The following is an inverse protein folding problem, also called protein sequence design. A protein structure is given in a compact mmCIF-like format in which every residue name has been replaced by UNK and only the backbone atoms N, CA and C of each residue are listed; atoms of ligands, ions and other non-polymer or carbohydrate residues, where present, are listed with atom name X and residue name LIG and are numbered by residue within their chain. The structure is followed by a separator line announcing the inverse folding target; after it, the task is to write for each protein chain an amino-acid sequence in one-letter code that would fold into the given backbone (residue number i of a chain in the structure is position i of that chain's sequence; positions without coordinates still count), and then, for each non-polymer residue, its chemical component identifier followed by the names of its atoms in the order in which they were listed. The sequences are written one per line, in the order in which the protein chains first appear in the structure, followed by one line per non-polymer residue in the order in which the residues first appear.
data_IF_966533171587
#
_entry.id   IF_966533171587
#
_cell.length_a   1.000
_cell.length_b   1.000
_cell.length_c   1.000
_cell.angle_alpha   90.00
_cell.angle_beta   90.00
_cell.angle_gamma   90.00
#
_symmetry.space_group_name_H-M   'P 1'
#
loop_
_entity.id
_entity.type
_entity.pdbx_description
1 polymer ?
#
# COMPACT_ATOMS: atom_id res chain seq x y z
N UNK A 1 -3.74 -15.97 3.60
CA UNK A 1 -2.71 -14.57 3.53
C UNK A 1 -1.44 -14.98 4.79
N UNK A 2 -0.19 -14.35 4.29
CA UNK A 2 1.03 -14.46 5.00
C UNK A 2 1.10 -13.43 6.10
N UNK A 3 2.00 -13.61 6.99
CA UNK A 3 2.71 -12.24 7.55
C UNK A 3 3.24 -11.32 6.91
N UNK A 4 2.66 -10.05 6.90
CA UNK A 4 3.22 -9.29 6.10
C UNK A 4 4.31 -7.88 7.32
N UNK A 5 4.46 -7.12 6.99
CA UNK A 5 5.78 -5.74 7.24
C UNK A 5 4.73 -4.70 7.15
N UNK A 6 4.54 -3.67 7.98
CA UNK A 6 4.40 -2.31 8.06
C UNK A 6 5.29 -1.23 7.46
N UNK A 7 5.16 -0.32 6.66
CA UNK A 7 6.44 0.43 6.45
C UNK A 7 6.29 1.97 5.78
N UNK A 8 7.45 2.84 5.95
CA UNK A 8 7.19 3.83 4.93
C UNK A 8 8.12 4.25 4.05
N UNK A 9 7.78 4.43 2.45
CA UNK A 9 8.31 4.73 1.21
C UNK A 9 9.54 6.33 1.63
N UNK A 10 10.65 5.66 1.39
CA UNK A 10 12.01 6.13 2.19
C UNK A 10 12.17 6.91 0.28
N UNK A 11 12.40 6.27 -0.67
CA UNK A 11 12.25 7.03 -1.55
C UNK A 11 12.97 6.37 -2.89
N UNK A 12 13.04 6.82 -4.45
CA UNK A 12 13.88 5.85 -5.41
C UNK A 12 15.06 6.05 -5.50
N UNK A 13 16.20 4.76 -6.20
CA UNK A 13 17.03 5.52 -6.16
C UNK A 13 17.52 4.00 -7.47
N UNK A 14 19.11 3.91 -7.85
CA UNK A 14 19.36 2.72 -8.45
C UNK A 14 20.22 1.78 -7.86
N UNK A 15 20.48 0.78 -8.23
CA UNK A 15 21.38 -0.32 -7.69
C UNK A 15 21.94 -0.84 -9.19
N UNK A 16 23.29 -1.35 -9.06
CA UNK A 16 24.10 -2.08 -9.60
C UNK A 16 23.93 -3.72 -9.48
N UNK A 17 23.42 -4.86 -10.57
CA UNK A 17 23.52 -6.27 -10.45
C UNK A 17 24.87 -6.30 -10.59
N UNK A 18 25.46 -7.18 -10.00
CA UNK A 18 26.73 -7.95 -10.14
C UNK A 18 26.91 -8.26 -11.74
N UNK A 19 26.19 -8.73 -12.65
CA UNK A 19 25.75 -8.82 -14.16
C UNK A 19 26.12 -6.95 -14.97
N UNK A 20 26.46 -6.01 -14.03
CA UNK A 20 26.43 -4.75 -14.36
C UNK A 20 24.95 -3.84 -14.82
N UNK A 21 23.95 -4.26 -14.86
CA UNK A 21 22.47 -4.12 -15.05
C UNK A 21 22.07 -2.64 -13.95
N UNK A 22 21.63 -1.61 -14.09
CA UNK A 22 21.22 -1.20 -13.71
C UNK A 22 19.25 -1.03 -13.03
N UNK A 23 19.40 -1.40 -12.32
CA UNK A 23 17.82 -1.37 -11.65
C UNK A 23 17.19 -0.31 -10.96
N UNK A 24 16.21 0.20 -11.31
CA UNK A 24 15.63 1.18 -10.28
C UNK A 24 14.86 0.55 -9.13
N UNK A 25 15.15 1.09 -7.83
CA UNK A 25 14.39 0.41 -6.80
C UNK A 25 13.97 1.31 -5.96
N UNK A 26 12.51 1.15 -5.23
CA UNK A 26 11.72 1.90 -3.85
C UNK A 26 12.87 1.18 -2.87
N UNK A 27 13.36 2.62 -1.74
CA UNK A 27 13.62 1.81 -0.37
C UNK A 27 12.18 2.35 0.27
N UNK A 28 11.91 0.89 1.21
CA UNK A 28 10.96 1.19 2.24
C UNK A 28 11.88 0.37 3.25
N UNK A 29 11.55 1.70 4.57
CA UNK A 29 11.94 1.86 5.82
C UNK A 29 10.89 0.54 6.28
N UNK A 30 11.21 -0.54 7.34
CA UNK A 30 10.39 -1.50 7.51
C UNK A 30 10.63 -1.48 9.36
N UNK A 31 11.12 -0.35 9.70
CA UNK A 31 12.03 -0.95 11.59
C UNK A 31 10.93 -0.45 12.05
N UNK A 32 11.08 -1.98 12.95
CA UNK A 32 10.18 -1.31 14.73
C UNK A 32 8.66 -1.77 14.40
N UNK A 33 8.83 -2.97 13.79
CA UNK A 33 7.37 -3.22 13.93
C UNK A 33 7.04 -4.07 14.61
N UNK A 34 5.90 -3.87 15.56
CA UNK A 34 5.87 -4.53 16.68
C UNK A 34 4.41 -4.70 17.47
N UNK A 35 4.66 -6.15 17.34
CA UNK A 35 2.78 -6.99 17.99
C UNK A 35 2.05 -6.26 18.72
N UNK A 36 0.82 -5.54 18.28
CA UNK A 36 -0.10 -5.27 19.60
C UNK A 36 -1.26 -5.82 19.82
N UNK A 37 -1.71 -6.95 19.31
CA UNK A 37 -2.63 -7.59 19.35
C UNK A 37 -2.65 -9.33 18.75
N UNK A 38 -2.62 -10.47 19.35
CA UNK A 38 -2.84 -11.47 18.30
C UNK A 38 -4.63 -11.82 18.78
N UNK A 39 -5.04 -11.89 17.82
CA UNK A 39 -6.47 -12.01 17.09
C UNK A 39 -7.22 -13.38 17.12
N UNK A 40 -7.67 -13.99 17.87
CA UNK A 40 -8.12 -15.53 17.48
C UNK A 40 -9.58 -16.24 17.18
N UNK A 41 -9.65 -17.18 16.50
CA UNK A 41 -10.80 -17.63 16.21
C UNK A 41 -12.29 -17.69 17.46
N UNK A 42 -12.03 -17.75 18.50
CA UNK A 42 -12.63 -17.89 19.53
C UNK A 42 -13.23 -16.47 20.12
N UNK A 43 -12.30 -15.67 20.33
CA UNK A 43 -12.34 -14.36 20.70
C UNK A 43 -12.64 -13.31 19.64
N UNK A 44 -12.49 -13.45 18.49
CA UNK A 44 -12.81 -12.40 17.43
C UNK A 44 -13.68 -12.95 16.25
N UNK A 45 -13.48 -14.12 16.14
CA UNK A 45 -14.27 -15.06 14.61
C UNK A 45 -13.77 -14.90 13.85
N UNK A 46 -11.89 -14.45 13.61
CA UNK A 46 -10.79 -15.16 12.58
C UNK A 46 -9.67 -14.88 13.42
N UNK A 47 -8.51 -15.20 12.32
CA UNK A 47 -6.80 -15.18 13.75
C UNK A 47 -6.34 -13.96 12.26
N UNK A 48 -5.76 -13.22 13.32
CA UNK A 48 -5.17 -12.26 13.00
C UNK A 48 -3.83 -11.68 13.68
N UNK A 49 -2.76 -10.97 13.18
CA UNK A 49 -2.49 -10.15 14.02
C UNK A 49 -1.88 -8.48 13.39
N UNK A 50 -2.02 -8.07 14.92
CA UNK A 50 -1.92 -6.32 14.62
C UNK A 50 -0.50 -5.64 14.88
N UNK A 51 0.05 -5.54 14.21
CA UNK A 51 1.44 -4.40 13.96
C UNK A 51 1.45 -3.80 14.00
N UNK A 52 2.06 -2.33 14.73
CA UNK A 52 2.61 -0.67 14.81
C UNK A 52 3.31 -0.88 14.20
N UNK A 53 3.42 0.42 13.36
CA UNK A 53 5.47 0.98 13.18
C UNK A 53 5.37 2.20 13.40
N UNK A 54 6.49 2.56 13.32
CA UNK A 54 7.01 3.75 13.64
C UNK A 54 6.70 4.11 14.93
N UNK A 55 6.78 5.68 15.38
CA UNK A 55 6.86 6.26 17.07
C UNK A 55 6.01 7.59 17.03
N UNK A 56 4.86 7.07 17.92
CA UNK A 56 4.68 8.75 18.16
C UNK A 56 4.19 9.25 19.56
N UNK A 57 4.67 10.36 19.22
CA UNK A 57 4.49 11.57 21.11
C UNK A 57 3.16 11.03 22.32
N UNK A 58 3.75 10.36 23.08
CA UNK A 58 2.71 10.04 23.85
C UNK A 58 1.45 10.91 24.00
N UNK A 59 1.89 12.40 24.30
CA UNK A 59 0.25 13.59 23.81
C UNK A 59 -0.21 13.59 23.14
N UNK A 60 0.35 12.87 21.80
CA UNK A 60 -0.73 12.60 20.25
C UNK A 60 -1.42 11.40 20.50
N UNK A 61 -1.21 10.80 21.42
CA UNK A 61 -2.45 9.21 21.64
C UNK A 61 -3.07 9.41 22.27
N UNK A 62 -4.33 8.94 22.14
CA UNK A 62 -5.70 8.83 22.77
C UNK A 62 -5.57 7.94 24.24
N UNK A 63 -6.38 8.44 24.67
CA UNK A 63 -6.12 7.87 25.94
C UNK A 63 -6.95 6.02 25.45
N UNK A 64 -7.67 5.68 25.18
CA UNK A 64 -8.22 4.41 24.42
C UNK A 64 -7.06 3.81 23.46
N UNK A 65 -6.67 4.18 22.93
CA UNK A 65 -5.42 3.51 21.93
C UNK A 65 -3.85 3.35 22.92
N UNK A 66 -4.03 4.11 23.89
CA UNK A 66 -2.42 3.97 24.55
C UNK A 66 -3.04 3.07 25.82
N UNK A 67 -4.12 2.70 26.32
CA UNK A 67 -4.97 1.64 27.30
C UNK A 67 -4.51 0.43 26.28
N UNK A 68 -4.77 0.36 25.01
CA UNK A 68 -5.19 -0.77 24.22
C UNK A 68 -3.31 -1.41 24.59
N UNK A 69 -2.62 -0.52 23.53
CA UNK A 69 -1.05 -0.46 23.53
C UNK A 69 -0.51 -0.98 24.91
N UNK A 70 -0.82 -0.41 26.23
CA UNK A 70 -0.13 -0.66 27.44
C UNK A 70 -0.50 -2.17 27.36
N UNK A 71 -1.69 -2.87 27.23
CA UNK A 71 -1.79 -4.48 27.88
C UNK A 71 -0.62 -4.84 26.63
N UNK A 72 -0.43 -4.66 25.82
CA UNK A 72 0.10 -5.10 24.95
C UNK A 72 1.64 -5.32 25.31
N UNK A 73 2.53 -3.57 26.50
CA UNK A 73 3.72 -3.52 26.27
C UNK A 73 4.84 -2.32 25.78
N UNK A 74 3.68 -2.09 24.20
CA UNK A 74 4.51 -1.82 23.04
C UNK A 74 3.97 -0.22 23.02
N UNK A 75 4.99 0.57 22.65
CA UNK A 75 4.77 2.06 22.29
C UNK A 75 4.20 2.48 21.44
N UNK A 76 3.36 3.67 21.23
CA UNK A 76 2.57 3.99 20.17
C UNK A 76 3.22 4.38 18.99
N UNK A 77 2.85 3.74 17.92
CA UNK A 77 3.10 3.88 16.41
C UNK A 77 2.43 4.76 15.65
N UNK A 78 3.04 5.41 14.19
CA UNK A 78 1.91 5.80 13.08
C UNK A 78 1.36 5.39 12.75
N UNK A 79 0.95 3.79 12.37
CA UNK A 79 -0.02 3.00 11.71
C UNK A 79 -0.13 1.93 12.68
N UNK A 80 -0.90 1.46 12.93
CA UNK A 80 -1.67 0.35 13.37
C UNK A 80 -2.22 -0.91 12.21
N UNK A 81 -1.94 -1.75 11.88
CA UNK A 81 -2.52 -2.80 10.58
C UNK A 81 -2.62 -3.96 11.12
N UNK A 82 -3.58 -4.74 11.01
CA UNK A 82 -3.84 -6.62 11.07
C UNK A 82 -3.63 -7.22 9.48
N UNK A 83 -2.90 -8.06 9.62
CA UNK A 83 -2.92 -9.28 8.53
C UNK A 83 -3.07 -10.64 9.07
N UNK A 84 -4.18 -10.83 7.96
CA UNK A 84 -5.11 -12.48 8.43
C UNK A 84 -3.42 -13.27 8.23
N UNK A 85 -3.68 -14.03 9.16
CA UNK A 85 -2.77 -15.27 8.83
C UNK A 85 -3.51 -16.61 9.78
N UNK A 86 -2.69 -17.82 9.43
CA UNK A 86 -3.08 -19.01 9.34
C UNK A 86 -2.80 -19.24 11.39
N UNK A 87 -3.23 -20.02 11.96
CA UNK A 87 -3.52 -20.05 13.77
C UNK A 87 -2.46 -20.52 13.57
N UNK A 88 -1.80 -21.89 12.86
CA UNK A 88 0.06 -22.34 13.45
C UNK A 88 1.23 -20.98 13.32
N UNK A 89 0.78 -20.41 12.89
CA UNK A 89 1.54 -19.18 12.68
C UNK A 89 1.46 -17.47 13.52
N UNK A 90 0.12 -18.28 13.75
CA UNK A 90 -0.39 -16.47 15.36
C UNK A 90 -0.12 -17.40 16.81
N UNK A 91 0.01 -18.82 16.82
CA UNK A 91 0.41 -19.02 18.00
C UNK A 91 2.30 -18.71 18.20
N UNK A 92 2.83 -18.75 17.10
CA UNK A 92 4.23 -18.29 17.68
C UNK A 92 4.64 -16.96 18.21
N UNK A 93 3.80 -16.19 17.51
CA UNK A 93 3.93 -14.72 18.10
C UNK A 93 3.23 -14.68 19.26
N UNK A 94 3.70 -13.59 19.62
CA UNK A 94 3.81 -12.91 21.40
C UNK A 94 2.97 -11.31 20.75
N UNK A 95 2.21 -10.83 21.76
CA UNK A 95 1.64 -9.73 22.03
C UNK A 95 3.30 -8.96 22.56
N UNK A 96 3.75 -7.58 22.25
CA UNK A 96 4.96 -6.87 22.61
C UNK A 96 6.01 -7.54 21.55
N UNK A 97 6.04 -8.80 20.72
CA UNK A 97 7.13 -9.32 19.90
C UNK A 97 7.31 -8.34 19.01
N UNK A 98 8.85 -7.78 18.31
CA UNK A 98 9.28 -7.42 17.15
C UNK A 98 9.29 -7.99 16.09
N UNK A 99 8.99 -7.53 14.83
CA UNK A 99 9.05 -8.20 13.38
C UNK A 99 10.22 -7.98 13.18
N UNK A 100 11.04 -8.68 12.53
CA UNK A 100 13.18 -8.41 11.96
C UNK A 100 12.12 -8.01 10.25
N UNK A 101 12.79 -7.78 9.42
CA UNK A 101 12.79 -7.66 8.29
C UNK A 101 13.28 -9.19 7.36
N UNK A 102 13.53 -9.70 8.20
CA UNK A 102 14.10 -11.38 7.70
C UNK A 102 12.75 -12.10 7.67
N UNK A 103 11.78 -11.87 7.77
CA UNK A 103 10.29 -12.26 7.66
C UNK A 103 10.31 -12.07 5.72
N UNK A 104 11.54 -11.79 5.02
CA UNK A 104 11.10 -11.74 3.96
C UNK A 104 12.98 -11.76 3.24
N UNK A 105 12.90 -12.83 2.28
CA UNK A 105 14.23 -13.29 1.20
C UNK A 105 14.66 -12.30 -0.09
N UNK A 106 15.87 -12.28 -0.73
CA UNK A 106 16.10 -11.14 -1.60
C UNK A 106 15.52 -12.63 -2.48
N UNK A 107 15.29 -11.86 -3.95
CA UNK A 107 14.56 -12.38 -4.86
C UNK A 107 12.82 -12.76 -4.41
N UNK A 108 12.37 -12.74 -3.86
CA UNK A 108 10.69 -12.84 -3.01
C UNK A 108 10.38 -12.14 -4.00
N UNK A 109 8.68 -12.46 -3.93
CA UNK A 109 8.22 -11.60 -4.89
C UNK A 109 6.65 -11.29 -3.65
N UNK A 110 6.89 -9.42 -3.59
CA UNK A 110 5.71 -9.51 -2.90
C UNK A 110 4.63 -8.65 -3.53
N UNK A 111 3.42 -8.01 -2.50
CA UNK A 111 2.82 -7.22 -2.74
C UNK A 111 2.64 -6.08 -2.00
N UNK A 112 2.74 -4.53 -2.74
CA UNK A 112 2.91 -3.54 -2.14
C UNK A 112 1.67 -2.83 -1.96
N UNK A 113 0.94 -2.58 -1.19
CA UNK A 113 -0.15 -1.58 -0.86
C UNK A 113 -0.09 -0.34 -0.06
N UNK A 114 -0.58 0.82 -0.76
CA UNK A 114 -0.53 2.10 -0.25
C UNK A 114 -1.52 3.08 -0.67
N UNK A 115 -1.69 4.30 -0.37
CA UNK A 115 -2.64 5.64 -0.69
C UNK A 115 -1.62 6.21 -1.80
N UNK A 116 -2.73 6.22 -2.93
CA UNK A 116 -1.36 6.96 -4.25
C UNK A 116 -2.02 8.63 -4.30
N UNK A 117 -0.88 8.98 -4.91
CA UNK A 117 -0.48 10.46 -4.76
C UNK A 117 -2.28 11.28 -5.18
N UNK A 118 -2.88 12.03 -4.48
CA UNK A 118 -3.71 13.08 -4.63
C UNK A 118 -3.24 13.68 -5.82
N UNK A 119 -4.39 13.73 -7.03
CA UNK A 119 -4.20 15.00 -8.08
C UNK A 119 -5.30 15.45 -8.41
N UNK A 120 -6.04 15.96 -7.17
CA UNK A 120 -7.30 16.53 -7.05
C UNK A 120 -8.43 16.41 -8.07
N UNK A 121 -9.47 17.29 -8.18
CA UNK A 121 -10.50 16.92 -9.55
C UNK A 121 -9.58 17.24 -10.76
N UNK A 122 -9.72 16.10 -11.26
CA UNK A 122 -9.35 15.63 -12.89
C UNK A 122 -10.89 15.83 -13.80
N UNK A 123 -10.42 15.86 -15.14
CA UNK A 123 -11.20 16.07 -16.07
C UNK A 123 -10.93 14.53 -16.79
N UNK A 124 -11.32 14.34 -17.85
CA UNK A 124 -11.74 12.68 -18.23
C UNK A 124 -10.63 12.33 -18.64
N UNK A 125 -9.82 13.27 -19.62
CA UNK A 125 -8.76 13.40 -20.72
C UNK A 125 -7.39 12.82 -19.61
N UNK A 126 -7.33 13.19 -18.19
CA UNK A 126 -6.71 12.95 -17.23
C UNK A 126 -7.07 12.06 -15.98
N UNK A 127 -8.37 11.66 -16.28
CA UNK A 127 -8.60 10.81 -15.08
C UNK A 127 -8.60 9.18 -15.83
N UNK A 128 -8.85 9.01 -17.37
CA UNK A 128 -9.95 8.02 -18.11
C UNK A 128 -8.85 7.71 -19.43
N UNK A 129 -8.22 8.48 -19.70
CA UNK A 129 -7.38 8.92 -20.61
C UNK A 129 -8.65 9.01 -22.06
N UNK A 130 -9.61 9.52 -21.88
CA UNK A 130 -10.54 10.25 -22.89
C UNK A 130 -9.59 10.90 -24.18
N UNK A 131 -9.83 10.83 -25.10
CA UNK A 131 -9.03 11.60 -26.74
C UNK A 131 -9.65 13.20 -26.40
N UNK A 132 -9.07 13.75 -26.52
CA UNK A 132 -9.38 15.05 -27.26
C UNK A 132 -10.51 15.73 -28.28
N UNK A 133 -11.29 16.22 -28.48
CA UNK A 133 -11.81 17.52 -30.03
C UNK A 133 -10.67 17.59 -30.43
N UNK A 134 -11.35 17.91 -31.56
CA UNK A 134 -10.43 18.96 -33.19
C UNK A 134 -9.91 19.62 -32.30
N UNK A 135 -8.99 20.23 -32.38
CA UNK A 135 -7.93 21.90 -31.75
C UNK A 135 -8.38 22.56 -33.10
N UNK A 136 -8.72 22.25 -34.28
CA UNK A 136 -8.88 23.39 -35.24
C UNK A 136 -10.54 23.06 -36.11
N UNK A 137 -10.48 23.76 -37.47
CA UNK A 137 -11.50 23.21 -38.22
C UNK A 137 -12.90 23.81 -36.96
N UNK A 138 -12.90 24.99 -36.92
CA UNK A 138 -14.50 25.13 -36.36
C UNK A 138 -14.68 24.75 -34.71
N UNK A 139 -14.03 23.97 -34.09
CA UNK A 139 -14.53 23.51 -32.84
C UNK A 139 -14.27 24.81 -31.94
N UNK A 140 -16.29 24.89 -31.65
CA UNK A 140 -16.08 25.55 -30.63
C UNK A 140 -16.44 25.33 -29.34
N UNK A 141 -15.17 25.59 -28.73
CA UNK A 141 -15.21 24.96 -27.04
C UNK A 141 -15.15 23.58 -26.51
N UNK A 142 -15.44 22.87 -27.71
CA UNK A 142 -15.47 21.11 -27.27
C UNK A 142 -14.05 20.78 -27.19
N UNK A 143 -12.81 21.07 -27.35
CA UNK A 143 -11.19 20.36 -27.35
C UNK A 143 -10.93 19.47 -26.26
N UNK A 144 -11.76 19.47 -24.92
CA UNK A 144 -11.13 19.30 -23.38
C UNK A 144 -12.68 18.49 -22.60
N UNK A 145 -14.11 18.25 -23.66
CA UNK A 145 -15.38 17.83 -23.19
C UNK A 145 -15.40 16.35 -23.17
N UNK A 146 -16.33 16.00 -22.17
CA UNK A 146 -16.49 14.18 -22.84
C UNK A 146 -17.28 13.76 -24.19
N UNK A 147 -17.61 14.73 -24.71
CA UNK A 147 -18.44 13.83 -25.26
C UNK A 147 -19.93 13.42 -24.78
N UNK A 148 -20.83 12.70 -26.02
CA UNK A 148 -21.68 12.00 -25.54
C UNK A 148 -21.47 11.51 -24.31
N UNK A 149 -22.69 11.13 -23.21
CA UNK A 149 -22.55 10.72 -21.95
C UNK A 149 -24.23 9.65 -21.68
N UNK A 150 -24.70 9.69 -22.88
CA UNK A 150 -25.81 8.66 -23.12
C UNK A 150 -26.78 8.25 -24.20
N UNK A 151 -27.64 7.97 -24.42
CA UNK A 151 -28.85 8.26 -25.41
C UNK A 151 -29.74 9.10 -25.20
N UNK A 152 -30.97 9.20 -26.37
CA UNK A 152 -31.99 10.03 -26.08
C UNK A 152 -33.17 9.13 -25.18
N UNK A 153 -34.53 9.22 -26.13
CA UNK A 153 -35.77 8.80 -25.26
C UNK A 153 -35.40 7.76 -24.59
N UNK A 154 -35.25 6.26 -25.26
CA UNK A 154 -34.50 5.04 -24.09
C UNK A 154 -33.14 5.14 -24.43
N UNK A 155 -32.60 4.69 -22.96
CA UNK A 155 -33.08 4.41 -21.90
C UNK A 155 -33.27 5.77 -21.18
N UNK A 156 -33.39 7.09 -21.88
CA UNK A 156 -33.43 8.68 -20.98
C UNK A 156 -32.81 8.90 -19.72
N UNK A 157 -32.02 8.16 -19.60
CA UNK A 157 -31.05 8.19 -18.34
C UNK A 157 -29.41 7.89 -18.45
N UNK A 158 -28.31 8.49 -17.63
CA UNK A 158 -27.46 8.03 -17.45
C UNK A 158 -27.04 6.82 -16.94
N UNK A 159 -26.64 5.63 -17.15
CA UNK A 159 -26.22 4.55 -16.37
C UNK A 159 -24.87 4.70 -15.14
N UNK A 160 -25.30 4.27 -14.50
CA UNK A 160 -24.41 4.12 -13.04
C UNK A 160 -22.98 3.90 -13.43
N UNK A 161 -21.94 4.35 -12.98
CA UNK A 161 -20.19 3.87 -13.50
C UNK A 161 -19.82 4.10 -14.71
N UNK A 162 -21.08 5.27 -15.49
CA UNK A 162 -20.39 5.87 -16.54
C UNK A 162 -19.18 7.01 -16.24
N UNK A 163 -17.98 6.99 -17.29
CA UNK A 163 -16.85 7.46 -16.47
C UNK A 163 -17.08 9.33 -17.18
N UNK A 164 -16.60 9.81 -15.87
CA UNK A 164 -17.29 11.64 -15.88
C UNK A 164 -15.49 12.20 -15.68
N UNK A 165 -16.02 13.49 -14.73
CA UNK A 165 -14.96 14.16 -14.39
C UNK A 165 -15.02 14.04 -13.00
N UNK A 166 -13.91 14.16 -12.29
CA UNK A 166 -14.01 14.21 -10.84
C UNK A 166 -12.78 13.32 -10.08
N UNK A 167 -12.42 13.57 -8.86
CA UNK A 167 -11.65 12.98 -7.84
C UNK A 167 -11.01 12.05 -8.11
N UNK A 168 -9.19 12.32 -8.50
CA UNK A 168 -8.36 10.86 -9.06
C UNK A 168 -7.18 11.13 -7.92
N UNK A 169 -6.97 9.78 -7.51
CA UNK A 169 -5.86 9.58 -6.66
C UNK A 169 -6.37 9.42 -5.01
N UNK A 170 -5.75 9.42 -3.98
CA UNK A 170 -5.78 9.04 -2.82
C UNK A 170 -6.92 8.06 -2.56
N UNK A 171 -6.67 6.97 -3.04
CA UNK A 171 -6.92 6.15 -3.12
C UNK A 171 -6.14 4.71 -2.91
N UNK A 172 -6.24 3.34 -2.37
CA UNK A 172 -5.58 2.87 -1.56
C UNK A 172 -5.68 1.66 -2.84
N UNK A 173 -4.29 1.55 -3.38
CA UNK A 173 -3.73 0.54 -4.13
C UNK A 173 -3.02 -0.64 -4.08
N UNK A 174 -2.83 -1.97 -4.49
CA UNK A 174 -1.67 -2.61 -4.09
C UNK A 174 -1.14 -2.71 -5.65
N UNK A 175 -0.05 -2.66 -5.65
CA UNK A 175 1.00 -3.12 -6.82
C UNK A 175 1.81 -4.24 -6.22
N UNK A 176 1.33 -5.63 -7.20
CA UNK A 176 1.78 -7.01 -7.45
C UNK A 176 2.93 -7.58 -7.48
N UNK A 177 3.47 -8.65 -7.22
CA UNK A 177 5.05 -9.16 -7.74
C UNK A 177 5.67 -8.38 -7.79
N UNK A 178 6.24 -7.66 -7.04
CA UNK A 178 7.34 -6.98 -6.65
C UNK A 178 8.41 -7.36 -6.76
N UNK A 179 9.83 -7.76 -6.69
CA UNK A 179 10.84 -8.19 -6.48
C UNK A 179 11.75 -7.44 -5.26
N UNK A 180 11.88 -8.17 -4.24
CA UNK A 180 13.26 -7.47 -3.82
C UNK A 180 14.58 -7.83 -3.96
N UNK A 181 14.58 -6.66 -4.43
CA UNK A 181 16.29 -6.63 -5.17
C UNK A 181 17.45 -6.55 -4.11
N UNK A 182 17.45 -6.21 -3.01
CA UNK A 182 18.07 -6.31 -1.36
C UNK A 182 17.77 -5.96 -0.57
N UNK A 183 17.63 -6.59 0.65
CA UNK A 183 17.50 -6.54 2.30
C UNK A 183 18.79 -5.42 2.95
N UNK A 184 18.57 -4.92 3.66
CA UNK A 184 19.39 -4.20 4.28
C UNK A 184 19.01 -4.44 5.95
N UNK A 185 19.38 -5.04 6.64
CA UNK A 185 18.85 -5.91 8.06
C UNK A 185 19.29 -4.56 9.07
N UNK A 186 20.36 -4.35 8.95
CA UNK A 186 21.32 -2.69 9.75
C UNK A 186 20.67 -1.95 9.80
N UNK A 187 19.77 -1.46 9.05
CA UNK A 187 19.68 -0.08 8.37
C UNK A 187 17.64 -0.38 8.59
N UNK A 188 17.56 -1.69 8.63
CA UNK A 188 16.19 -2.60 8.48
C UNK A 188 15.42 -1.70 7.21
N UNK A 189 15.73 -1.86 6.19
CA UNK A 189 15.26 -1.56 5.23
C UNK A 189 14.51 -2.69 3.93
N UNK A 190 13.67 -2.26 3.29
CA UNK A 190 13.64 -3.18 2.13
C UNK A 190 13.70 -2.16 0.45
N UNK A 191 14.88 -3.10 -0.41
CA UNK A 191 14.86 -2.46 -1.60
C UNK A 191 13.86 -3.09 -2.51
N UNK A 192 12.72 -2.87 -3.15
CA UNK A 192 11.74 -3.05 -4.23
C UNK A 192 12.04 -2.75 -5.25
N UNK A 193 12.55 -3.69 -6.32
CA UNK A 193 12.27 -3.53 -7.75
C UNK A 193 11.10 -2.79 -8.09
N UNK A 194 11.38 -1.17 -8.75
CA UNK A 194 10.31 -0.95 -9.35
C UNK A 194 9.40 0.26 -8.56
N UNK A 195 8.68 0.48 -9.16
CA UNK A 195 7.74 1.69 -7.87
C UNK A 195 6.71 1.17 -7.52
N UNK A 196 6.33 1.72 -6.17
CA UNK A 196 5.29 1.56 -5.49
C UNK A 196 4.38 2.76 -5.12
N UNK A 197 3.22 2.62 -4.76
CA UNK A 197 2.25 3.49 -4.99
C UNK A 197 2.58 4.44 -3.37
N UNK A 198 2.30 5.85 -3.84
CA UNK A 198 2.26 7.15 -2.83
C UNK A 198 3.17 7.83 -2.87
N UNK A 199 3.13 8.81 -2.31
CA UNK A 199 4.67 10.18 -2.09
C UNK A 199 5.94 9.49 -1.18
N UNK A 200 6.62 10.17 -0.86
CA UNK A 200 7.55 9.99 -0.37
C UNK A 200 7.07 9.98 1.56
N UNK A 201 7.46 9.43 2.28
CA UNK A 201 6.78 9.02 3.83
C UNK A 201 6.09 8.63 3.74
N UNK A 202 5.18 8.28 2.59
CA UNK A 202 4.12 7.57 2.76
C UNK A 202 3.79 6.39 3.48
N UNK A 203 2.74 5.61 3.85
CA UNK A 203 2.46 4.54 4.79
C UNK A 203 2.61 3.34 3.62
N UNK A 204 2.97 2.69 3.57
CA UNK A 204 3.20 1.45 2.97
C UNK A 204 2.91 0.28 3.84
N UNK A 205 2.38 -1.16 3.12
CA UNK A 205 2.19 -2.62 3.89
C UNK A 205 2.52 -3.25 2.75
N UNK A 206 3.50 -4.04 3.31
CA UNK A 206 4.10 -5.33 2.35
C UNK A 206 4.15 -6.68 2.65
N UNK A 207 3.26 -7.21 1.96
CA UNK A 207 2.89 -8.73 2.24
C UNK A 207 3.39 -9.43 1.23
N UNK A 208 3.51 -11.05 1.59
CA UNK A 208 4.01 -11.85 0.16
C UNK A 208 3.01 -11.86 -0.85
N UNK A 209 3.49 -12.22 -2.05
CA UNK A 209 2.66 -12.26 -3.27
C UNK A 209 1.68 -13.05 -3.07
N UNK A 210 0.15 -12.60 -2.95
CA UNK A 210 -0.87 -14.10 -3.71
C UNK A 210 -0.75 -14.67 -4.39
N UNK A 211 -0.22 -14.08 -5.86
CA UNK A 211 -0.04 -14.70 -7.02
C UNK A 211 1.03 -15.45 -7.51
N UNK A 212 2.19 -15.62 -6.73
CA UNK A 212 3.31 -16.30 -6.79
C UNK A 212 3.41 -17.24 -5.70
N UNK A 213 3.72 -18.13 -6.20
CA UNK A 213 3.62 -19.76 -5.41
C UNK A 213 5.09 -19.20 -4.93
N UNK A 214 5.60 -19.21 -3.44
CA UNK A 214 6.76 -19.45 -2.81
C UNK A 214 7.72 -20.47 -3.63
N UNK A 215 9.01 -20.20 -3.94
CA UNK A 215 9.69 -20.95 -4.29
C UNK A 215 9.89 -21.98 -3.22
N UNK A 216 9.79 -23.53 -3.58
CA UNK A 216 9.79 -24.25 -2.82
C UNK A 216 11.13 -24.74 -1.75
#
# INVERSE_FOLDING_TARGET
MSLGLVGRKVGMTRIFTDDGEAIPVTVVEVGDNRVTQIKTDETDGYTAVQVTFGARRASRVTKPLAGHLAKAGVEAGEIIREFRIDAAKAAELQAGGSLSVDLFEVGQKIDVQGVTIGKGYAGTIKRYHFASGRATHGNSRSHNVPGSIGMAQDPGRVFPGKRMTGHLGDVTRTVQNLEIAKIDAERKLLLVKGAIPGSKNGKVIVTPAVKAKAKA
#
